data_IF_812518685435
#
_entry.id   IF_812518685435
#
_cell.length_a   1.000
_cell.length_b   1.000
_cell.length_c   1.000
_cell.angle_alpha   90.00
_cell.angle_beta   90.00
_cell.angle_gamma   90.00
#
_symmetry.space_group_name_H-M   'P 1'
#
loop_
_entity.id
_entity.type
_entity.pdbx_description
1 polymer ?
#
# COMPACT_ATOMS: atom_id res chain seq x y z
N UNK A 1 25.31 1.51 14.43
CA UNK A 1 26.47 0.00 14.89
C UNK A 1 25.53 -0.58 15.95
N UNK A 2 24.42 -1.63 15.79
CA UNK A 2 24.45 -2.99 16.02
C UNK A 2 24.33 -3.93 14.53
N UNK A 3 25.59 -4.37 14.35
CA UNK A 3 26.04 -5.40 13.05
C UNK A 3 24.60 -6.82 13.35
N UNK A 4 23.70 -6.91 12.89
CA UNK A 4 23.09 -7.48 12.79
C UNK A 4 22.05 -7.87 11.42
N UNK A 5 23.19 -7.79 10.17
CA UNK A 5 23.17 -7.91 8.96
C UNK A 5 22.28 -9.29 8.80
N UNK A 6 20.88 -9.55 9.25
CA UNK A 6 20.24 -11.05 8.89
C UNK A 6 20.17 -11.08 7.77
N UNK A 7 20.71 -11.91 6.88
CA UNK A 7 20.77 -12.02 5.77
C UNK A 7 19.36 -11.97 5.24
N UNK A 8 19.08 -10.31 4.15
CA UNK A 8 17.87 -9.81 3.83
C UNK A 8 18.04 -10.40 2.02
N UNK A 9 18.33 -11.57 2.10
CA UNK A 9 17.79 -12.55 0.70
C UNK A 9 17.04 -13.51 1.09
N UNK A 10 16.26 -13.72 -0.41
CA UNK A 10 15.30 -14.35 -0.09
C UNK A 10 16.05 -16.23 0.29
N UNK A 11 15.27 -16.89 0.97
CA UNK A 11 15.28 -18.35 1.34
C UNK A 11 14.79 -19.47 0.52
N UNK A 12 15.37 -19.68 -0.42
CA UNK A 12 15.05 -20.97 -1.26
C UNK A 12 15.30 -22.30 -0.72
N UNK A 13 14.12 -22.87 -0.80
CA UNK A 13 14.03 -24.10 -0.52
C UNK A 13 13.64 -25.46 -1.38
N UNK A 14 13.95 -26.51 -1.86
CA UNK A 14 13.72 -27.29 -2.57
C UNK A 14 14.01 -26.92 -4.23
N UNK A 15 14.89 -26.15 -4.56
CA UNK A 15 14.77 -24.80 -6.10
C UNK A 15 13.17 -24.08 -5.60
N UNK A 16 13.04 -23.58 -4.89
CA UNK A 16 11.78 -22.83 -4.92
C UNK A 16 12.23 -21.37 -4.15
N UNK A 17 11.82 -19.89 -4.57
CA UNK A 17 11.83 -19.03 -3.93
C UNK A 17 11.08 -17.78 -3.90
N UNK A 18 10.84 -17.16 -3.08
CA UNK A 18 9.73 -16.22 -2.81
C UNK A 18 10.63 -15.19 -2.54
N UNK A 19 10.39 -13.78 -3.63
CA UNK A 19 10.68 -12.51 -3.83
C UNK A 19 9.94 -11.73 -3.54
N UNK A 20 9.83 -10.59 -2.18
CA UNK A 20 8.52 -9.17 -2.17
C UNK A 20 9.86 -8.03 -2.81
N UNK A 21 8.65 -7.65 -3.63
CA UNK A 21 9.02 -6.56 -4.87
C UNK A 21 8.61 -5.39 -4.26
N UNK A 22 9.08 -4.50 -3.48
CA UNK A 22 8.77 -3.14 -3.12
C UNK A 22 9.98 -2.43 -2.54
N UNK A 23 10.09 -1.25 -1.40
CA UNK A 23 10.71 -0.52 -0.99
C UNK A 23 11.28 -1.27 0.55
N UNK A 24 12.27 -1.54 0.36
CA UNK A 24 12.93 -1.86 2.24
C UNK A 24 12.00 -1.60 3.70
N UNK A 25 11.45 -0.19 3.66
CA UNK A 25 10.94 0.41 4.73
C UNK A 25 9.43 1.02 4.03
N UNK A 26 8.39 0.56 4.78
CA UNK A 26 6.90 0.96 4.79
C UNK A 26 6.50 1.23 6.38
N UNK A 27 6.47 2.43 5.99
CA UNK A 27 5.51 2.97 7.13
C UNK A 27 4.09 3.50 6.69
N UNK A 28 3.41 3.08 7.60
CA UNK A 28 1.37 3.19 7.29
C UNK A 28 1.39 4.20 9.08
N UNK A 29 0.63 5.50 8.58
CA UNK A 29 -0.10 5.99 9.74
C UNK A 29 -1.13 5.50 10.10
N UNK A 30 -1.41 5.07 11.43
CA UNK A 30 -1.84 4.37 12.52
C UNK A 30 -3.19 5.12 12.00
N UNK A 31 -4.55 4.40 11.46
CA UNK A 31 -5.27 5.52 11.12
C UNK A 31 -6.43 5.93 12.34
N UNK A 32 -6.85 6.98 12.08
CA UNK A 32 -8.29 7.66 13.23
C UNK A 32 -9.31 6.46 13.69
N UNK A 33 -9.06 6.29 14.66
CA UNK A 33 -10.09 4.66 15.13
C UNK A 33 -11.27 5.18 14.85
N UNK A 34 -11.46 6.76 15.45
CA UNK A 34 -13.26 7.32 15.27
C UNK A 34 -14.19 7.15 13.82
N UNK A 35 -12.54 7.37 12.77
CA UNK A 35 -13.42 7.46 11.20
C UNK A 35 -13.35 6.53 10.51
N UNK A 36 -13.10 5.11 11.38
CA UNK A 36 -13.26 4.09 10.62
C UNK A 36 -12.69 4.03 9.01
N UNK A 37 -11.33 4.28 9.23
CA UNK A 37 -10.39 4.27 7.82
C UNK A 37 -9.52 3.34 7.43
N UNK A 38 -9.73 2.53 6.69
CA UNK A 38 -8.61 1.42 6.46
C UNK A 38 -7.35 1.93 5.13
N UNK A 39 -5.82 1.81 5.83
CA UNK A 39 -4.74 2.21 5.09
C UNK A 39 -4.64 0.73 4.67
N UNK A 40 -4.48 0.99 2.93
CA UNK A 40 -4.44 0.14 2.30
C UNK A 40 -2.94 -0.04 1.45
N UNK A 41 -2.18 -1.30 1.62
CA UNK A 41 -0.71 -1.36 1.01
C UNK A 41 -0.81 -2.60 -0.04
N UNK A 42 -0.18 -2.61 -1.45
CA UNK A 42 0.44 -3.33 -2.28
C UNK A 42 1.18 -3.96 -2.08
N UNK A 43 1.48 -5.47 -1.96
CA UNK A 43 2.64 -6.13 -1.93
C UNK A 43 3.08 -6.98 -3.08
N UNK A 44 3.67 -6.56 -4.27
CA UNK A 44 4.07 -7.51 -5.06
C UNK A 44 5.11 -8.83 -4.85
N UNK A 45 4.77 -9.97 -4.89
CA UNK A 45 5.51 -11.15 -4.72
C UNK A 45 5.83 -11.95 -5.70
N UNK A 46 6.87 -12.51 -5.91
CA UNK A 46 7.89 -12.82 -6.82
C UNK A 46 8.04 -14.07 -6.77
N UNK A 47 7.17 -15.40 -7.50
CA UNK A 47 7.62 -16.92 -6.57
C UNK A 47 8.55 -17.30 -8.03
N UNK A 48 9.53 -17.61 -8.15
CA UNK A 48 10.35 -18.61 -9.06
C UNK A 48 10.88 -19.90 -8.56
N UNK A 49 10.10 -20.71 -9.70
CA UNK A 49 10.70 -22.08 -9.22
C UNK A 49 11.79 -22.55 -10.17
N UNK A 50 12.81 -22.93 -9.68
CA UNK A 50 14.76 -23.25 -10.05
C UNK A 50 14.38 -25.06 -9.44
N UNK A 51 13.62 -25.75 -9.91
CA UNK A 51 13.36 -26.86 -9.23
C UNK A 51 13.46 -27.87 -10.55
N UNK A 52 13.78 -29.01 -10.17
CA UNK A 52 13.93 -29.79 -11.64
C UNK A 52 12.69 -30.08 -12.09
N UNK A 53 11.20 -29.88 -10.76
CA UNK A 53 9.87 -30.69 -11.56
C UNK A 53 8.77 -29.36 -11.64
N UNK A 54 7.96 -29.34 -11.96
CA UNK A 54 6.89 -28.29 -12.47
C UNK A 54 6.13 -28.21 -10.83
N UNK A 55 6.12 -27.02 -10.18
CA UNK A 55 4.94 -26.69 -9.42
C UNK A 55 3.72 -26.27 -9.37
N UNK A 56 2.92 -27.54 -8.94
CA UNK A 56 1.37 -27.14 -8.86
C UNK A 56 1.13 -25.88 -7.66
N UNK A 57 1.12 -24.97 -7.94
CA UNK A 57 0.99 -23.30 -7.39
C UNK A 57 -0.59 -23.45 -7.28
N UNK A 58 -0.96 -23.43 -6.18
CA UNK A 58 -2.18 -22.40 -5.23
C UNK A 58 -1.91 -21.06 -4.98
N UNK A 59 -1.08 -20.08 -5.38
CA UNK A 59 -0.76 -18.98 -5.30
C UNK A 59 -1.56 -18.18 -4.29
N UNK A 60 -2.79 -18.51 -3.65
CA UNK A 60 -3.39 -17.76 -2.84
C UNK A 60 -3.07 -18.89 -1.45
N UNK A 61 -3.10 -19.97 -1.60
CA UNK A 61 -2.24 -21.01 -0.40
C UNK A 61 -1.71 -20.98 -0.25
N UNK A 62 -0.40 -21.10 -1.15
CA UNK A 62 0.64 -21.33 -0.68
C UNK A 62 1.42 -20.30 0.06
N UNK A 63 1.32 -19.35 0.01
CA UNK A 63 1.70 -17.96 0.73
C UNK A 63 1.25 -17.32 2.11
N UNK A 64 1.77 -17.59 3.08
CA UNK A 64 1.68 -16.73 4.23
C UNK A 64 2.23 -15.55 4.88
N UNK A 65 1.50 -14.49 5.39
CA UNK A 65 2.55 -13.71 6.06
C UNK A 65 3.43 -14.12 7.59
N UNK A 66 4.31 -13.57 7.80
CA UNK A 66 4.88 -13.62 9.10
C UNK A 66 5.36 -12.46 9.35
N UNK A 67 4.87 -11.82 10.52
CA UNK A 67 5.06 -10.96 10.79
C UNK A 67 5.63 -11.34 12.71
N UNK A 68 7.09 -10.13 12.56
CA UNK A 68 8.18 -10.12 14.01
C UNK A 68 7.99 -8.64 14.11
N UNK A 69 8.43 -8.84 15.85
CA UNK A 69 8.94 -7.48 16.54
C UNK A 69 10.47 -6.94 16.28
N UNK A 70 10.89 -6.04 16.49
CA UNK A 70 12.50 -5.81 16.14
C UNK A 70 13.02 -6.54 17.47
N UNK A 71 12.85 -6.95 18.21
CA UNK A 71 13.55 -8.27 19.52
C UNK A 71 13.43 -9.33 18.57
N UNK A 72 12.81 -9.54 17.16
CA UNK A 72 12.64 -11.17 16.82
C UNK A 72 11.34 -11.69 17.24
N UNK A 73 10.64 -11.73 18.27
CA UNK A 73 9.31 -11.74 18.50
C UNK A 73 8.08 -11.85 17.22
N UNK A 74 7.67 -13.55 17.37
CA UNK A 74 6.92 -13.29 16.09
C UNK A 74 5.94 -13.19 16.42
N UNK A 75 4.71 -11.72 15.82
CA UNK A 75 3.25 -12.05 16.54
C UNK A 75 2.33 -13.19 15.89
N UNK A 76 1.63 -13.35 16.90
CA UNK A 76 0.73 -14.73 16.21
C UNK A 76 -0.45 -14.31 15.33
N UNK A 77 -0.28 -15.28 14.06
CA UNK A 77 -1.09 -15.09 12.86
C UNK A 77 -2.16 -15.97 13.01
N UNK A 78 -3.52 -14.84 13.23
CA UNK A 78 -4.73 -15.59 13.26
C UNK A 78 -5.12 -16.06 11.59
N UNK A 79 -5.38 -17.28 11.41
CA UNK A 79 -5.78 -17.69 9.69
C UNK A 79 -6.92 -17.89 9.64
N UNK A 80 -8.13 -17.48 9.42
CA UNK A 80 -9.60 -17.75 9.13
C UNK A 80 -9.87 -17.97 7.68
N UNK A 81 -10.03 -19.56 7.88
CA UNK A 81 -10.62 -20.46 6.49
C UNK A 81 -11.77 -19.99 6.18
N UNK A 82 -11.89 -19.12 5.12
CA UNK A 82 -13.60 -18.63 4.70
C UNK A 82 -13.94 -17.38 6.23
N UNK A 83 -14.41 -16.03 5.16
CA UNK A 83 -15.10 -15.55 6.34
C UNK A 83 -16.89 -16.02 6.43
N UNK A 84 -17.22 -16.56 7.71
CA UNK A 84 -18.13 -16.47 8.20
C UNK A 84 -18.42 -14.97 7.80
N UNK A 85 -19.04 -14.68 6.63
CA UNK A 85 -19.33 -13.00 6.18
C UNK A 85 -20.94 -13.19 7.20
N UNK A 86 -21.85 -13.61 7.33
CA UNK A 86 -22.96 -13.61 8.15
C UNK A 86 -23.02 -13.51 9.78
N UNK A 87 -22.64 -12.38 10.13
CA UNK A 87 -22.64 -12.04 11.85
C UNK A 87 -23.90 -12.89 12.26
N UNK A 88 -24.28 -13.44 12.95
CA UNK A 88 -25.33 -13.98 14.03
C UNK A 88 -25.85 -12.61 14.29
N UNK A 89 -27.03 -11.71 14.22
CA UNK A 89 -27.04 -10.77 14.82
C UNK A 89 -27.30 -11.02 16.30
N UNK A 90 -26.06 -10.35 17.09
CA UNK A 90 -26.29 -10.44 18.37
C UNK A 90 -27.10 -8.99 18.46
N UNK A 91 -27.87 -9.29 19.81
CA UNK A 91 -29.09 -8.41 20.55
C UNK A 91 -27.91 -7.44 21.15
N UNK A 92 -27.69 -6.71 20.48
CA UNK A 92 -26.83 -5.83 21.51
C UNK A 92 -27.59 -4.42 21.48
N UNK A 93 -27.64 -3.91 22.74
CA UNK A 93 -28.25 -2.49 22.70
C UNK A 93 -28.03 -1.11 22.10
N UNK A 94 -28.99 -0.54 21.40
CA UNK A 94 -29.26 0.13 20.77
C UNK A 94 -28.25 1.49 20.87
N UNK A 95 -26.94 1.70 20.87
CA UNK A 95 -25.95 3.49 20.75
C UNK A 95 -25.82 3.34 19.12
N UNK A 96 -26.36 4.23 18.50
CA UNK A 96 -27.25 4.87 17.24
C UNK A 96 -25.80 5.11 16.47
N UNK A 97 -24.51 4.83 17.06
CA UNK A 97 -23.66 5.86 16.11
C UNK A 97 -22.50 4.47 16.01
N UNK A 98 -22.41 3.29 16.37
CA UNK A 98 -21.64 1.86 16.00
C UNK A 98 -22.13 1.22 14.81
N UNK A 99 -23.46 0.67 15.08
CA UNK A 99 -24.63 0.12 14.14
C UNK A 99 -23.92 0.38 12.71
N UNK A 100 -23.97 2.01 12.67
CA UNK A 100 -23.64 2.29 11.25
C UNK A 100 -21.99 2.41 11.03
N UNK A 101 -21.34 2.79 11.76
CA UNK A 101 -19.61 2.35 11.82
C UNK A 101 -18.87 0.70 11.46
N UNK A 102 -20.23 -0.02 12.32
CA UNK A 102 -19.90 -1.62 11.91
C UNK A 102 -20.44 -2.25 10.54
N UNK A 103 -21.71 -1.40 10.10
CA UNK A 103 -22.43 -1.67 9.02
C UNK A 103 -21.65 -1.36 7.67
N UNK A 104 -21.08 -0.11 8.01
CA UNK A 104 -20.06 0.83 6.94
C UNK A 104 -18.69 -0.47 6.64
N UNK A 105 -17.80 -0.72 7.43
CA UNK A 105 -17.16 -1.52 7.31
C UNK A 105 -17.19 -2.54 7.01
N UNK A 106 -18.55 -3.88 6.94
CA UNK A 106 -18.67 -4.80 6.18
C UNK A 106 -19.28 -4.85 5.01
N UNK A 107 -19.82 -3.49 4.66
CA UNK A 107 -20.44 -3.04 3.56
C UNK A 107 -19.53 -2.88 2.41
N UNK A 108 -18.64 -1.94 3.35
CA UNK A 108 -16.89 -1.58 2.17
C UNK A 108 -16.14 -2.89 1.73
N UNK A 109 -16.28 -3.88 3.10
CA UNK A 109 -15.90 -5.01 2.43
C UNK A 109 -15.93 -6.08 2.05
N UNK A 110 -17.64 -6.33 2.01
CA UNK A 110 -18.31 -7.13 1.11
C UNK A 110 -18.39 -6.23 -0.18
N UNK A 111 -18.51 -5.38 -0.63
CA UNK A 111 -18.66 -4.76 -1.76
C UNK A 111 -16.64 -4.85 -2.90
N UNK A 112 -15.99 -4.35 -1.92
CA UNK A 112 -14.64 -4.52 -2.21
C UNK A 112 -14.60 -6.09 -2.48
N UNK A 113 -14.90 -7.18 -1.68
CA UNK A 113 -14.70 -8.71 -2.38
C UNK A 113 -15.92 -8.75 -3.35
N UNK A 114 -16.83 -8.51 -3.81
CA UNK A 114 -17.34 -8.55 -4.64
C UNK A 114 -16.92 -8.37 -6.08
N UNK A 115 -16.58 -6.96 -6.00
CA UNK A 115 -15.99 -6.38 -7.21
C UNK A 115 -14.42 -7.38 -7.49
N UNK A 116 -13.85 -8.15 -6.40
CA UNK A 116 -12.64 -8.58 -6.45
C UNK A 116 -13.02 -10.55 -7.73
N UNK A 117 -14.04 -10.75 -6.97
CA UNK A 117 -14.82 -11.86 -6.94
C UNK A 117 -14.95 -12.35 -8.50
N UNK A 118 -15.44 -11.05 -9.08
CA UNK A 118 -16.06 -10.98 -10.18
C UNK A 118 -14.90 -11.27 -11.39
N UNK A 119 -13.53 -10.77 -11.07
CA UNK A 119 -12.25 -10.98 -11.76
C UNK A 119 -11.90 -12.64 -11.09
N UNK A 120 -11.86 -13.66 -9.70
CA UNK A 120 -11.36 -14.18 -9.37
C UNK A 120 -12.45 -15.87 -10.33
N UNK A 121 -14.05 -15.27 -10.44
CA UNK A 121 -14.40 -16.48 -11.00
C UNK A 121 -14.08 -17.14 -12.34
N UNK A 122 -13.01 -16.82 -12.92
CA UNK A 122 -12.26 -17.62 -14.36
C UNK A 122 -11.10 -18.26 -13.73
N UNK A 123 -10.53 -18.51 -12.95
CA UNK A 123 -9.05 -18.54 -12.61
C UNK A 123 -8.09 -19.14 -11.47
N UNK A 124 -9.60 -20.53 -10.78
CA UNK A 124 -9.02 -21.44 -10.46
C UNK A 124 -8.52 -22.92 -10.47
N UNK A 125 -7.74 -22.27 -11.88
CA UNK A 125 -6.74 -23.10 -12.84
C UNK A 125 -5.56 -23.27 -11.59
N UNK A 126 -5.22 -24.50 -10.71
CA UNK A 126 -3.80 -24.87 -10.59
C UNK A 126 -3.06 -24.87 -11.41
N UNK A 127 -2.39 -23.80 -11.22
CA UNK A 127 -1.41 -23.24 -12.70
C UNK A 127 -0.10 -23.84 -12.65
N UNK A 128 0.46 -25.18 -13.29
CA UNK A 128 1.41 -26.01 -12.97
C UNK A 128 2.75 -25.05 -13.21
N UNK A 129 3.44 -24.49 -12.53
CA UNK A 129 4.27 -23.54 -12.57
C UNK A 129 5.69 -24.27 -13.34
N UNK A 130 6.44 -24.42 -14.62
CA UNK A 130 6.76 -25.27 -15.31
C UNK A 130 8.09 -24.69 -14.85
N UNK A 131 9.23 -25.41 -14.76
CA UNK A 131 10.82 -25.17 -13.91
C UNK A 131 11.37 -24.01 -14.64
N UNK A 132 11.91 -22.81 -14.56
CA UNK A 132 12.44 -21.82 -14.45
C UNK A 132 11.30 -20.74 -14.61
N UNK A 133 10.43 -21.14 -14.72
CA UNK A 133 9.06 -20.05 -14.49
C UNK A 133 8.92 -19.27 -13.32
N UNK A 134 8.71 -17.86 -13.78
CA UNK A 134 8.57 -16.66 -12.58
C UNK A 134 6.87 -16.25 -12.66
N UNK A 135 6.18 -16.56 -11.32
CA UNK A 135 4.77 -16.03 -11.22
C UNK A 135 4.97 -14.89 -10.57
N UNK A 136 3.81 -13.67 -10.26
CA UNK A 136 3.91 -12.59 -9.82
C UNK A 136 2.42 -12.97 -8.92
N UNK A 137 2.41 -12.56 -7.24
CA UNK A 137 1.12 -12.17 -7.32
C UNK A 137 0.83 -10.78 -6.54
N UNK A 138 -0.26 -10.19 -6.70
CA UNK A 138 -0.40 -8.76 -5.52
C UNK A 138 -0.80 -9.41 -4.76
N UNK A 139 -0.54 -9.06 -3.24
CA UNK A 139 -1.05 -9.31 -1.92
C UNK A 139 -1.61 -7.67 -1.28
N UNK A 140 -2.93 -7.64 -0.78
CA UNK A 140 -3.22 -6.29 0.13
C UNK A 140 -3.03 -6.76 1.02
N UNK A 141 -2.65 -5.91 1.80
CA UNK A 141 -2.70 -5.61 3.62
C UNK A 141 -3.61 -4.34 3.66
N UNK A 142 -4.38 -4.45 4.50
CA UNK A 142 -5.44 -3.25 5.41
C UNK A 142 -4.66 -3.36 6.72
N UNK A 143 -4.99 -2.37 7.18
CA UNK A 143 -4.25 -1.71 8.28
C UNK A 143 -5.99 -0.95 8.89
N UNK A 144 -6.40 -1.03 10.08
CA UNK A 144 -7.85 -0.59 10.29
C UNK A 144 -8.08 -1.42 12.04
N UNK A 145 -8.93 -0.37 12.67
CA UNK A 145 -9.09 -0.61 13.54
C UNK A 145 -10.34 -1.24 14.04
N UNK A 146 -10.45 -2.19 14.68
CA UNK A 146 -12.13 -3.55 15.27
C UNK A 146 -11.82 -3.97 17.06
N UNK A 147 -12.52 -3.49 17.42
CA UNK A 147 -12.57 -3.86 18.79
C UNK A 147 -11.85 -2.55 19.52
N UNK A 148 -11.43 -1.63 19.57
CA UNK A 148 -10.14 -1.01 20.17
C UNK A 148 -8.80 -1.58 19.92
N UNK A 149 -8.98 -2.81 19.10
CA UNK A 149 -7.84 -2.99 18.31
C UNK A 149 -7.24 -2.71 17.42
N UNK A 150 -5.73 -2.48 16.92
CA UNK A 150 -5.20 -1.96 15.28
C UNK A 150 -4.83 -3.66 15.04
N UNK A 151 -5.70 -3.64 13.77
CA UNK A 151 -5.38 -4.90 13.18
C UNK A 151 -4.73 -5.06 11.29
N UNK A 152 -3.52 -5.86 11.35
CA UNK A 152 -2.91 -6.06 9.69
C UNK A 152 -3.85 -7.50 9.17
N UNK A 153 -4.44 -7.29 8.28
CA UNK A 153 -5.31 -8.21 7.50
C UNK A 153 -4.65 -8.31 5.99
N UNK A 154 -3.97 -9.31 5.60
CA UNK A 154 -3.74 -9.36 4.39
C UNK A 154 -4.88 -10.83 3.32
N UNK A 155 -5.32 -9.74 2.50
CA UNK A 155 -6.23 -10.87 1.84
C UNK A 155 -5.43 -11.23 0.31
N UNK A 156 -4.63 -12.55 0.05
CA UNK A 156 -4.46 -13.39 -1.12
C UNK A 156 -5.76 -13.80 -0.68
N UNK A 157 -6.81 -13.84 -2.12
CA UNK A 157 -7.57 -14.41 -2.25
C UNK A 157 -8.87 -14.80 -1.87
N UNK A 158 -8.41 -15.69 -1.70
CA UNK A 158 -8.85 -17.14 -0.63
C UNK A 158 -8.42 -17.63 1.32
N UNK A 159 -7.29 -16.66 1.49
CA UNK A 159 -6.83 -17.55 2.75
C UNK A 159 -6.47 -15.93 4.25
N UNK A 160 -7.53 -15.50 4.75
CA UNK A 160 -7.25 -14.42 5.24
C UNK A 160 -6.41 -14.72 6.05
N UNK A 161 -5.32 -13.59 6.68
CA UNK A 161 -4.40 -13.59 7.50
C UNK A 161 -4.28 -12.13 7.86
N UNK A 162 -4.36 -12.57 9.69
CA UNK A 162 -4.99 -11.34 10.62
C UNK A 162 -3.49 -11.26 11.73
N UNK A 163 -3.25 -9.92 11.61
CA UNK A 163 -2.62 -9.68 13.11
C UNK A 163 -3.53 -8.77 13.94
N UNK A 164 -3.42 -9.28 15.12
CA UNK A 164 -4.12 -7.90 16.29
C UNK A 164 -3.53 -7.39 17.08
N UNK A 165 -4.10 -6.16 17.86
CA UNK A 165 -3.69 -5.77 18.99
C UNK A 165 -1.83 -5.00 18.67
N UNK A 166 -2.05 -4.76 17.38
CA UNK A 166 -0.62 -3.90 17.22
C UNK A 166 -0.72 -3.00 17.22
N UNK A 167 0.69 -2.47 17.73
CA UNK A 167 0.95 -0.59 18.50
C UNK A 167 2.12 -0.05 17.30
N UNK A 168 2.39 0.97 18.23
CA UNK A 168 2.86 2.30 16.81
C UNK A 168 4.49 1.62 17.52
N UNK A 169 4.94 0.80 16.18
CA UNK A 169 6.34 0.71 16.08
C UNK A 169 6.86 -0.40 14.96
N UNK A 170 8.34 -1.14 15.33
CA UNK A 170 9.06 -1.04 13.43
C UNK A 170 8.38 -2.65 14.21
N UNK A 171 8.44 -3.28 13.18
CA UNK A 171 8.23 -4.68 12.68
C UNK A 171 8.76 -4.69 11.39
N UNK A 172 9.22 -6.43 11.60
CA UNK A 172 9.32 -7.20 10.55
C UNK A 172 8.97 -8.06 9.54
N UNK A 173 8.50 -8.04 8.47
CA UNK A 173 7.43 -8.32 7.16
C UNK A 173 8.18 -9.08 6.15
N UNK A 174 8.16 -10.75 6.51
CA UNK A 174 8.29 -11.50 5.27
C UNK A 174 6.85 -12.43 4.90
N UNK A 175 7.02 -13.00 4.02
CA UNK A 175 6.04 -14.09 3.04
C UNK A 175 6.64 -15.48 3.62
N UNK A 176 5.71 -16.31 3.50
CA UNK A 176 6.16 -18.12 3.88
C UNK A 176 6.10 -18.64 2.99
N UNK A 177 6.53 -19.29 2.54
CA UNK A 177 5.65 -20.64 1.72
C UNK A 177 5.07 -21.64 2.29
N UNK A 178 4.02 -21.80 2.03
CA UNK A 178 3.44 -23.42 2.95
C UNK A 178 2.96 -23.87 1.70
N UNK A 179 3.14 -25.35 1.97
CA UNK A 179 2.37 -26.59 0.92
C UNK A 179 3.08 -26.88 -0.69
N UNK A 180 4.12 -26.00 -0.24
CA UNK A 180 4.97 -26.36 -1.65
C UNK A 180 5.43 -27.88 -2.04
N UNK A 181 5.27 -28.84 -1.00
CA UNK A 181 6.16 -29.93 -1.04
C UNK A 181 4.68 -31.52 -1.59
N UNK A 182 4.10 -30.93 -2.44
CA UNK A 182 2.71 -31.91 -2.59
C UNK A 182 3.12 -32.68 -3.89
N UNK A 183 4.25 -33.90 -3.48
CA UNK A 183 4.36 -34.68 -4.09
C UNK A 183 3.31 -35.63 -4.20
N UNK A 184 2.37 -35.62 -3.28
CA UNK A 184 1.27 -36.22 -2.32
C UNK A 184 -0.32 -35.62 -2.45
N UNK A 185 -0.56 -35.85 -3.37
CA UNK A 185 -1.64 -34.99 -4.18
C UNK A 185 -3.18 -35.98 -3.85
N UNK A 186 -2.89 -36.96 -2.30
CA UNK A 186 -3.70 -37.87 -2.28
C UNK A 186 -3.85 -38.60 -0.72
N UNK A 187 -2.98 -38.25 -0.04
CA UNK A 187 -2.92 -38.72 1.57
C UNK A 187 -3.57 -37.95 2.16
N UNK A 188 -3.89 -38.35 3.15
CA UNK A 188 -5.47 -37.80 4.18
C UNK A 188 -4.33 -36.50 4.65
N UNK A 189 -4.26 -35.09 5.24
CA UNK A 189 -3.56 -34.11 5.44
C UNK A 189 -3.83 -34.33 7.23
N UNK A 190 -2.30 -35.15 7.27
CA UNK A 190 -1.89 -35.17 8.67
C UNK A 190 -0.88 -33.89 8.41
N UNK A 191 -1.00 -32.43 9.25
CA UNK A 191 -0.62 -31.74 9.73
C UNK A 191 0.56 -31.92 10.16
N UNK A 192 1.73 -32.36 10.14
CA UNK A 192 3.11 -32.71 10.43
C UNK A 192 3.51 -30.95 10.26
N UNK A 193 3.81 -30.76 11.56
CA UNK A 193 4.68 -29.62 11.85
C UNK A 193 6.18 -29.49 11.21
N UNK A 194 5.83 -29.42 10.22
CA UNK A 194 7.46 -28.70 9.21
C UNK A 194 7.93 -27.98 9.82
N UNK A 195 9.35 -27.93 10.52
CA UNK A 195 10.25 -27.00 11.04
C UNK A 195 10.21 -25.81 9.99
N UNK A 196 10.11 -24.52 10.65
CA UNK A 196 10.12 -22.93 9.92
C UNK A 196 11.43 -23.17 9.11
N UNK A 197 12.55 -23.97 9.57
CA UNK A 197 14.30 -23.62 8.44
C UNK A 197 13.81 -24.61 7.29
N UNK A 198 13.08 -25.36 7.29
CA UNK A 198 12.79 -25.46 5.87
C UNK A 198 11.78 -24.73 5.02
N UNK A 199 11.13 -23.55 4.78
CA UNK A 199 10.18 -23.30 4.32
C UNK A 199 11.15 -21.96 3.44
N UNK A 200 10.31 -22.04 2.12
CA UNK A 200 10.76 -20.91 1.46
C UNK A 200 10.16 -19.74 1.48
N UNK A 201 10.92 -18.30 1.95
CA UNK A 201 10.74 -17.72 2.70
C UNK A 201 11.05 -16.16 1.60
N UNK A 202 10.42 -14.91 1.63
CA UNK A 202 10.82 -13.43 1.49
C UNK A 202 12.13 -13.38 2.37
N UNK A 203 12.86 -12.10 1.46
CA UNK A 203 13.47 -11.35 2.30
C UNK A 203 12.32 -10.71 3.48
N UNK A 204 12.96 -9.94 4.74
CA UNK A 204 12.28 -9.13 5.23
C UNK A 204 12.12 -8.32 4.73
N UNK A 205 11.15 -7.27 4.87
CA UNK A 205 11.13 -5.51 4.89
C UNK A 205 10.54 -5.11 6.25
N UNK A 206 10.86 -3.84 6.56
CA UNK A 206 10.57 -3.24 7.62
C UNK A 206 9.55 -2.57 7.61
N UNK A 207 8.48 -3.38 8.35
CA UNK A 207 6.83 -2.32 8.36
C UNK A 207 6.99 -1.37 9.78
N UNK A 208 6.30 0.12 9.47
CA UNK A 208 6.55 0.63 11.06
C UNK A 208 5.15 1.17 11.30
N UNK A 209 4.65 1.21 11.88
CA UNK A 209 3.37 1.89 12.01
C UNK A 209 3.57 3.13 13.42
N UNK A 210 2.92 3.88 12.89
CA UNK A 210 3.81 5.28 12.82
C UNK A 210 2.38 6.37 13.04
N UNK A 211 2.48 6.90 14.31
CA UNK A 211 1.39 7.77 14.46
C UNK A 211 1.13 8.98 14.39
N UNK A 212 0.34 10.05 13.44
CA UNK A 212 0.80 11.22 13.67
C UNK A 212 1.29 11.87 14.06
N UNK A 213 1.68 13.12 13.82
CA UNK A 213 2.14 14.11 14.94
C UNK A 213 1.24 15.26 15.63
N UNK A 214 1.66 15.26 16.95
CA UNK A 214 0.35 15.99 17.47
C UNK A 214 0.42 16.92 17.18
N UNK A 215 1.13 17.67 16.75
CA UNK A 215 1.38 19.05 16.34
C UNK A 215 0.44 19.20 14.97
N UNK A 216 0.53 18.04 14.37
CA UNK A 216 0.36 17.84 12.94
C UNK A 216 -0.68 16.57 12.17
N UNK A 217 -1.94 16.48 12.80
CA UNK A 217 -2.41 15.15 12.57
C UNK A 217 -2.69 14.70 11.57
N UNK A 218 -2.32 15.56 10.01
CA UNK A 218 -1.76 15.39 8.38
C UNK A 218 -0.62 14.80 8.39
N UNK A 219 0.24 14.95 9.40
CA UNK A 219 1.78 14.21 8.71
C UNK A 219 2.47 13.66 9.98
N UNK A 220 3.55 12.77 9.15
CA UNK A 220 4.10 11.00 10.07
C UNK A 220 5.44 11.76 9.92
N UNK A 221 6.21 11.50 11.05
CA UNK A 221 7.69 11.16 10.78
C UNK A 221 8.47 10.25 10.84
N UNK A 222 9.41 9.85 9.92
CA UNK A 222 10.01 8.54 9.58
C UNK A 222 11.27 9.16 9.36
N UNK A 223 12.61 8.43 10.45
CA UNK A 223 13.78 8.57 10.14
C UNK A 223 14.14 10.27 10.09
N UNK A 224 13.61 10.97 10.75
CA UNK A 224 13.77 12.24 10.73
C UNK A 224 12.67 12.72 9.34
N UNK A 225 12.35 12.21 8.28
CA UNK A 225 12.12 13.24 7.43
C UNK A 225 10.31 12.66 7.77
N UNK A 226 9.55 14.12 7.39
CA UNK A 226 8.37 14.35 8.10
C UNK A 226 7.25 14.48 6.57
N UNK A 227 6.61 13.68 6.24
CA UNK A 227 5.46 13.37 5.37
C UNK A 227 3.85 13.59 5.74
N UNK A 228 3.64 14.81 4.75
CA UNK A 228 2.37 15.62 5.54
C UNK A 228 1.26 15.67 4.04
N UNK A 229 0.35 15.19 3.96
CA UNK A 229 -1.01 15.78 3.01
C UNK A 229 -1.67 16.37 3.58
N UNK A 230 -1.51 17.66 2.08
CA UNK A 230 -1.86 18.99 1.98
C UNK A 230 -2.99 18.74 1.32
N UNK A 231 -3.95 19.51 2.03
CA UNK A 231 -5.37 19.85 1.47
C UNK A 231 -5.70 21.15 1.81
N UNK A 232 -5.54 22.35 0.70
CA UNK A 232 -5.39 23.74 1.32
C UNK A 232 -7.38 24.34 1.58
N UNK A 233 -8.29 23.45 0.82
CA UNK A 233 -9.30 23.80 1.04
C UNK A 233 -10.31 22.50 1.29
N UNK A 234 -10.49 22.47 2.28
CA UNK A 234 -11.43 20.97 3.23
C UNK A 234 -13.11 20.75 2.30
N UNK A 235 -13.74 21.87 1.76
CA UNK A 235 -15.11 22.41 1.29
C UNK A 235 -14.84 22.77 -0.19
N UNK A 236 -14.93 22.10 -0.90
CA UNK A 236 -15.09 22.56 -2.62
C UNK A 236 -16.34 23.04 -3.23
N UNK A 237 -16.80 24.17 -3.08
CA UNK A 237 -18.27 24.49 -3.92
C UNK A 237 -18.21 24.17 -5.40
N UNK A 238 -18.86 23.23 -5.29
CA UNK A 238 -19.04 22.45 -7.04
C UNK A 238 -20.51 23.11 -7.63
N UNK A 239 -20.94 23.67 -7.03
CA UNK A 239 -22.08 24.42 -7.31
C UNK A 239 -22.19 25.82 -8.20
N UNK A 240 -22.52 25.89 -9.64
CA UNK A 240 -22.54 27.00 -10.53
C UNK A 240 -21.16 27.12 -11.35
N UNK A 241 -20.87 25.52 -11.35
CA UNK A 241 -20.12 25.31 -12.83
C UNK A 241 -20.61 24.86 -14.33
N UNK A 242 -20.33 25.90 -15.18
CA UNK A 242 -20.35 25.79 -16.35
C UNK A 242 -19.52 24.17 -16.46
N UNK A 243 -20.28 23.24 -17.87
CA UNK A 243 -19.60 22.21 -18.48
C UNK A 243 -17.78 22.70 -18.87
N UNK A 244 -17.16 21.81 -18.35
CA UNK A 244 -16.24 22.94 -19.21
C UNK A 244 -14.78 23.69 -18.48
N UNK A 245 -15.71 24.47 -17.07
CA UNK A 245 -14.36 24.88 -16.18
C UNK A 245 -14.40 24.15 -14.69
N UNK A 246 -13.00 24.44 -14.85
CA UNK A 246 -12.31 23.01 -13.84
C UNK A 246 -12.26 23.86 -12.25
N UNK A 247 -12.56 23.54 -11.47
CA UNK A 247 -11.54 24.21 -10.37
C UNK A 247 -10.73 23.51 -10.16
N UNK A 248 -9.94 24.85 -9.48
CA UNK A 248 -8.22 24.15 -9.07
C UNK A 248 -8.71 24.07 -7.07
N UNK A 249 -8.32 23.37 -6.77
CA UNK A 249 -7.91 22.72 -5.85
C UNK A 249 -6.11 22.15 -5.29
N UNK A 250 -5.73 22.90 -4.26
CA UNK A 250 -4.41 22.24 -3.92
C UNK A 250 -4.59 20.97 -3.33
N UNK A 251 -4.48 19.93 -3.56
CA UNK A 251 -4.31 18.33 -3.55
C UNK A 251 -2.70 18.34 -3.31
N UNK A 252 -2.37 17.27 -1.97
CA UNK A 252 -0.67 16.85 -2.43
C UNK A 252 -0.24 16.59 -1.54
N UNK A 253 1.26 16.07 -1.48
CA UNK A 253 2.17 16.16 -0.11
C UNK A 253 3.25 16.59 -0.30
N UNK A 254 3.73 17.14 0.92
CA UNK A 254 4.99 17.94 1.68
C UNK A 254 5.49 17.01 2.07
N UNK A 255 7.10 17.30 2.17
CA UNK A 255 7.97 16.72 2.42
C UNK A 255 9.06 17.56 2.92
N UNK A 256 9.44 17.29 4.65
CA UNK A 256 10.11 18.22 5.47
C UNK A 256 11.27 17.67 5.81
N UNK A 257 12.94 17.92 5.24
CA UNK A 257 13.84 16.97 6.15
C UNK A 257 14.42 17.63 7.64
N UNK A 258 13.74 16.61 8.61
CA UNK A 258 14.30 17.26 9.62
C UNK A 258 15.20 16.59 10.08
N UNK A 259 15.77 16.02 9.71
CA UNK A 259 17.67 15.53 9.86
C UNK A 259 18.73 15.84 9.76
N UNK A 260 19.64 15.88 10.21
CA UNK A 260 20.99 16.95 10.41
C UNK A 260 21.93 17.21 8.57
N UNK A 261 21.53 16.32 7.88
CA UNK A 261 22.47 15.75 6.42
C UNK A 261 21.31 16.12 5.57
N UNK A 262 21.67 16.85 4.43
CA UNK A 262 21.03 16.82 3.50
C UNK A 262 20.19 15.33 2.43
N UNK A 263 19.44 15.22 2.30
CA UNK A 263 18.50 14.52 1.58
C UNK A 263 17.95 14.39 0.27
N UNK A 264 18.14 13.51 -0.58
CA UNK A 264 17.80 13.37 -1.84
C UNK A 264 16.64 12.89 -2.04
N UNK A 265 15.61 13.62 -2.59
CA UNK A 265 13.94 12.78 -2.65
C UNK A 265 13.91 12.36 -4.51
N UNK A 266 13.47 11.07 -4.89
CA UNK A 266 13.04 10.80 -6.03
C UNK A 266 11.47 11.31 -6.33
N UNK A 267 10.92 12.48 -7.33
CA UNK A 267 9.79 12.93 -7.40
C UNK A 267 9.01 12.29 -8.30
N UNK A 268 9.81 10.91 -9.08
CA UNK A 268 9.76 10.74 -10.69
C UNK A 268 9.19 9.74 -10.21
N UNK A 269 7.65 9.37 -10.66
CA UNK A 269 6.91 8.26 -10.43
C UNK A 269 6.73 7.74 -8.84
N UNK A 270 6.76 8.89 -7.77
CA UNK A 270 7.12 8.35 -6.31
C UNK A 270 5.88 9.01 -5.60
N UNK A 271 4.48 9.44 -6.07
CA UNK A 271 4.04 9.89 -5.65
C UNK A 271 2.57 9.23 -5.68
N UNK A 272 1.84 8.58 -4.49
CA UNK A 272 0.69 7.70 -4.52
C UNK A 272 -0.29 8.25 -4.27
N UNK A 273 -1.50 8.34 -4.28
CA UNK A 273 -2.61 9.21 -4.47
C UNK A 273 -3.46 7.92 -3.59
N UNK A 274 -4.60 8.56 -2.99
CA UNK A 274 -5.86 6.99 -2.62
C UNK A 274 -6.99 8.34 -1.63
N UNK A 275 -8.15 8.05 -2.67
CA UNK A 275 -9.22 8.65 -2.16
C UNK A 275 -10.31 7.63 -1.81
N UNK A 276 -10.96 7.71 -0.62
CA UNK A 276 -12.16 7.00 -0.25
C UNK A 276 -13.29 7.61 0.28
N UNK A 277 -14.45 7.43 -0.07
CA UNK A 277 -15.77 7.76 0.54
C UNK A 277 -15.80 8.14 1.68
N UNK A 278 -17.10 8.59 2.45
CA UNK A 278 -17.34 8.62 3.87
C UNK A 278 -17.66 7.00 3.98
N UNK A 279 -18.60 6.55 3.01
CA UNK A 279 -18.42 5.24 3.67
C UNK A 279 -17.23 4.53 3.66
N UNK A 280 -15.82 4.79 3.38
CA UNK A 280 -14.77 3.81 2.91
C UNK A 280 -14.75 3.22 2.12
N UNK A 281 -15.57 2.64 1.05
CA UNK A 281 -15.10 2.40 -0.05
C UNK A 281 -13.97 3.34 -0.82
N UNK A 282 -12.98 2.53 -1.24
CA UNK A 282 -12.50 3.23 -2.39
C UNK A 282 -12.33 3.65 -3.59
N UNK A 283 -12.61 4.90 -3.98
CA UNK A 283 -12.55 5.76 -4.93
C UNK A 283 -11.74 4.82 -6.24
N UNK A 284 -12.43 4.23 -7.32
CA UNK A 284 -11.09 3.39 -8.53
C UNK A 284 -10.70 4.73 -9.28
N UNK A 285 -9.16 5.02 -9.03
CA UNK A 285 -8.16 5.92 -9.75
C UNK A 285 -7.96 4.87 -10.62
N UNK A 286 -7.82 6.27 -11.74
CA UNK A 286 -6.81 5.22 -13.28
C UNK A 286 -5.48 6.45 -12.94
N UNK A 287 -4.64 5.91 -13.67
CA UNK A 287 -3.20 6.10 -13.78
C UNK A 287 -2.46 6.27 -15.07
N UNK A 288 -2.59 7.67 -15.58
CA UNK A 288 -1.82 7.77 -16.85
C UNK A 288 -0.23 8.69 -16.44
N UNK A 289 0.72 7.77 -17.34
CA UNK A 289 2.01 7.91 -17.62
C UNK A 289 2.37 8.84 -18.58
N UNK A 290 2.83 9.71 -18.65
CA UNK A 290 3.70 10.55 -19.88
C UNK A 290 4.70 9.77 -19.82
N UNK A 291 5.16 8.67 -20.83
CA UNK A 291 6.14 7.90 -21.19
C UNK A 291 7.33 8.31 -21.96
N UNK A 292 7.33 9.41 -22.60
CA UNK A 292 8.50 10.64 -23.00
C UNK A 292 9.06 11.24 -22.33
N UNK A 293 9.35 11.44 -20.63
CA UNK A 293 9.96 11.91 -19.99
C UNK A 293 11.24 11.86 -19.89
N UNK A 294 12.25 12.14 -20.12
CA UNK A 294 13.80 12.69 -20.00
C UNK A 294 14.17 13.15 -18.15
N UNK A 295 14.70 11.79 -17.55
CA UNK A 295 15.13 12.08 -15.96
C UNK A 295 15.95 13.18 -16.01
N UNK A 296 16.29 14.01 -16.00
CA UNK A 296 16.79 15.29 -15.11
C UNK A 296 16.67 15.31 -14.09
N UNK A 297 18.05 15.88 -13.49
CA UNK A 297 18.27 16.39 -11.64
C UNK A 297 17.43 17.54 -11.35
N UNK A 298 16.21 18.06 -12.09
CA UNK A 298 15.19 19.12 -11.50
C UNK A 298 14.39 17.55 -10.72
N UNK A 299 13.90 16.64 -10.91
CA UNK A 299 12.88 15.55 -10.33
C UNK A 299 13.94 15.18 -9.39
N UNK A 300 15.20 15.14 -8.87
CA UNK A 300 16.08 14.77 -7.33
C UNK A 300 16.11 15.67 -7.13
N UNK A 301 15.64 16.78 -6.49
CA UNK A 301 15.88 17.84 -5.66
C UNK A 301 16.88 17.21 -4.17
N UNK A 302 17.82 17.81 -4.00
CA UNK A 302 18.38 17.73 -2.52
C UNK A 302 18.15 18.66 -1.76
N UNK A 303 17.08 18.13 -0.73
CA UNK A 303 16.56 19.20 0.50
C UNK A 303 17.24 18.92 1.54
N UNK A 304 18.05 20.18 2.42
CA UNK A 304 19.04 20.28 3.30
C UNK A 304 18.11 20.29 4.09
N UNK A 305 19.03 20.20 5.43
CA UNK A 305 18.17 20.37 6.73
C UNK A 305 17.15 21.32 6.92
N UNK A 306 15.91 21.52 7.42
CA UNK A 306 14.77 22.05 7.93
C UNK A 306 13.70 22.45 6.27
N UNK A 307 14.62 22.14 5.34
CA UNK A 307 14.01 22.26 4.19
C UNK A 307 12.65 21.32 3.54
N UNK A 308 11.98 22.03 2.88
CA UNK A 308 10.52 21.48 2.46
C UNK A 308 10.55 21.27 0.98
N UNK A 309 10.33 20.47 0.44
CA UNK A 309 9.10 20.21 -1.26
C UNK A 309 8.11 19.72 -0.96
N UNK A 310 7.94 20.25 -1.86
CA UNK A 310 5.73 19.60 -1.93
C UNK A 310 6.17 18.75 -3.19
N UNK A 311 5.67 17.98 -3.11
CA UNK A 311 4.94 16.65 -4.35
C UNK A 311 3.40 17.01 -4.40
N UNK A 312 3.36 18.23 -5.20
CA UNK A 312 2.33 18.63 -6.01
C UNK A 312 2.14 19.86 -5.60
N UNK A 313 3.25 21.09 -6.63
CA UNK A 313 2.72 21.93 -6.75
C UNK A 313 2.04 22.61 -7.56
N UNK A 314 0.81 21.52 -8.31
CA UNK A 314 0.14 21.48 -9.28
C UNK A 314 -1.27 21.37 -8.86
N UNK A 315 -2.46 22.06 -8.84
CA UNK A 315 -3.75 22.60 -8.74
C UNK A 315 -4.42 21.01 -9.30
N UNK A 316 -4.78 20.18 -8.44
CA UNK A 316 -5.64 19.17 -8.70
C UNK A 316 -6.94 20.09 -9.39
N UNK A 317 -7.47 19.30 -10.39
CA UNK A 317 -8.85 20.13 -11.09
C UNK A 317 -9.90 19.17 -10.79
N UNK A 318 -11.16 19.62 -10.42
CA UNK A 318 -12.23 18.83 -10.14
C UNK A 318 -12.95 20.22 -11.33
N UNK A 319 -13.69 18.66 -12.42
CA UNK A 319 -14.50 19.13 -13.64
C UNK A 319 -15.37 18.32 -13.73
N UNK A 320 -16.73 18.78 -14.33
CA UNK A 320 -18.10 18.01 -14.64
C UNK A 320 -17.63 17.44 -16.12
N UNK A 321 -17.48 16.13 -16.47
CA UNK A 321 -17.87 15.57 -17.37
C UNK A 321 -19.12 15.62 -18.30
N UNK A 322 -18.93 15.08 -19.19
CA UNK A 322 -20.20 15.34 -20.48
C UNK A 322 -21.27 14.15 -20.04
N UNK A 323 -20.81 13.06 -19.65
CA UNK A 323 -21.69 12.36 -18.45
C UNK A 323 -22.33 12.83 -16.86
N UNK A 324 -22.55 13.97 -16.77
CA UNK A 324 -22.43 14.83 -15.47
C UNK A 324 -22.54 14.16 -14.42
N UNK A 325 -20.85 13.60 -14.43
CA UNK A 325 -20.14 13.02 -13.17
C UNK A 325 -18.93 13.83 -13.27
N UNK A 326 -18.30 14.24 -12.07
CA UNK A 326 -17.64 14.28 -11.15
C UNK A 326 -16.23 14.05 -11.39
N UNK A 327 -15.20 14.89 -12.02
CA UNK A 327 -13.82 13.66 -12.11
C UNK A 327 -12.67 14.78 -11.50
N UNK A 328 -12.15 14.12 -10.86
CA UNK A 328 -10.98 14.91 -9.90
C UNK A 328 -9.06 14.58 -10.60
N UNK A 329 -8.79 15.32 -10.91
CA UNK A 329 -7.69 14.80 -11.68
C UNK A 329 -6.08 15.80 -10.94
N UNK A 330 -5.39 14.85 -10.63
CA UNK A 330 -4.40 15.30 -9.85
C UNK A 330 -2.89 14.95 -10.24
N UNK A 331 -2.61 15.90 -10.74
CA UNK A 331 -1.13 16.34 -11.78
C UNK A 331 0.24 16.07 -10.95
N UNK A 332 1.16 14.91 -11.06
CA UNK A 332 1.95 14.75 -10.38
C UNK A 332 3.33 15.35 -10.93
N UNK A 333 4.52 15.81 -10.65
CA UNK A 333 5.78 16.60 -10.94
C UNK A 333 6.42 15.77 -12.43
N UNK A 334 6.00 14.51 -12.46
CA UNK A 334 6.74 13.57 -13.59
C UNK A 334 5.83 13.52 -15.19
N UNK A 335 4.56 14.79 -14.92
CA UNK A 335 3.40 14.89 -15.80
C UNK A 335 2.49 13.32 -15.72
N UNK A 336 2.76 12.65 -14.70
CA UNK A 336 1.65 11.85 -14.40
C UNK A 336 0.28 12.54 -13.88
N UNK A 337 -0.50 12.13 -13.95
CA UNK A 337 -2.19 12.23 -13.71
C UNK A 337 -2.76 11.18 -13.13
N UNK A 338 -3.07 11.26 -11.54
CA UNK A 338 -4.09 9.94 -10.73
C UNK A 338 -5.45 10.95 -11.18
N UNK A 339 -6.32 9.94 -11.97
CA UNK A 339 -7.66 10.25 -12.27
C UNK A 339 -9.00 9.49 -11.20
N UNK A 340 -9.74 10.45 -10.46
CA UNK A 340 -10.70 9.63 -9.72
C UNK A 340 -12.12 10.01 -10.60
N UNK A 341 -12.79 9.16 -10.85
CA UNK A 341 -14.00 9.36 -12.20
C UNK A 341 -15.24 9.37 -10.93
N UNK A 342 -16.46 9.52 -11.53
CA UNK A 342 -18.08 9.05 -10.70
C UNK A 342 -17.98 9.39 -9.14
N UNK A 343 -17.54 10.98 -9.06
CA UNK A 343 -17.55 10.97 -7.41
C UNK A 343 -18.95 11.99 -7.56
N UNK A 344 -19.45 11.94 -6.73
CA UNK A 344 -20.82 13.00 -5.99
C UNK A 344 -20.38 13.99 -5.14
N UNK A 345 -21.44 14.53 -4.68
CA UNK A 345 -21.59 15.58 -3.64
C UNK A 345 -21.40 14.82 -2.40
N UNK A 346 -20.62 15.22 -1.13
CA UNK A 346 -20.13 14.44 -0.26
C UNK A 346 -19.47 14.55 0.49
N UNK A 347 -19.10 13.76 1.30
CA UNK A 347 -17.35 13.51 2.01
C UNK A 347 -16.36 12.34 1.56
N UNK A 348 -15.60 12.93 1.52
CA UNK A 348 -14.39 12.11 0.86
C UNK A 348 -12.71 12.20 2.15
N UNK A 349 -12.43 11.43 2.05
CA UNK A 349 -11.08 11.30 2.91
C UNK A 349 -9.74 10.97 1.80
N UNK A 350 -8.66 11.58 1.31
CA UNK A 350 -7.78 11.80 0.39
C UNK A 350 -6.18 11.75 1.54
N UNK A 351 -5.47 10.81 0.95
CA UNK A 351 -4.45 9.75 1.44
C UNK A 351 -3.04 10.13 0.57
N UNK A 352 -1.85 10.56 0.72
CA UNK A 352 -0.68 10.59 -0.45
C UNK A 352 -0.11 9.67 0.60
N UNK A 353 0.93 8.71 -0.64
CA UNK A 353 1.78 8.46 -0.10
C UNK A 353 3.36 8.51 -0.89
N UNK A 354 4.51 8.85 -0.70
CA UNK A 354 6.27 8.85 -0.99
C UNK A 354 6.56 7.47 -1.85
N UNK A 355 6.93 6.96 -2.33
CA UNK A 355 7.17 5.47 -2.86
C UNK A 355 8.83 5.53 -3.57
N UNK A 356 9.63 5.32 -3.37
CA UNK A 356 10.52 5.31 -3.89
C UNK A 356 11.38 3.83 -3.17
N UNK A 357 11.98 3.30 -4.24
CA UNK A 357 12.84 1.76 -4.07
C UNK A 357 14.11 1.88 -5.04
N UNK A 358 14.93 2.76 -5.85
CA UNK A 358 15.75 2.97 -5.76
C UNK A 358 16.82 4.07 -5.16
N UNK A 359 17.98 3.29 -4.48
CA UNK A 359 18.82 4.25 -4.01
C UNK A 359 19.65 5.01 -5.05
N UNK A 360 19.50 4.85 -6.12
CA UNK A 360 20.47 5.62 -6.86
C UNK A 360 19.35 5.48 -8.45
N UNK A 361 19.87 6.53 -9.79
CA UNK A 361 19.50 6.72 -10.54
C UNK A 361 20.01 7.00 -12.14
N UNK A 362 20.09 6.19 -12.93
CA UNK A 362 20.19 7.04 -14.39
C UNK A 362 19.84 8.35 -15.01
N UNK A 363 20.33 9.29 -14.70
CA UNK A 363 20.02 10.80 -15.23
C UNK A 363 20.69 11.37 -16.52
N UNK A 364 20.07 12.03 -17.29
CA UNK A 364 20.36 12.95 -18.68
C UNK A 364 20.93 14.16 -17.71
N UNK A 365 22.63 13.88 -18.18
CA UNK A 365 22.86 15.78 -18.23
C UNK A 365 23.54 16.19 -19.27
N UNK A 366 22.93 17.07 -19.47
CA UNK A 366 22.76 18.31 -20.95
C UNK A 366 21.91 17.51 -21.71
N UNK A 367 22.06 17.88 -22.93
CA UNK A 367 21.78 17.99 -24.54
C UNK A 367 21.86 16.94 -25.11
N UNK A 368 21.41 15.96 -25.38
CA UNK A 368 21.46 14.48 -26.45
C UNK A 368 20.78 13.72 -25.22
N UNK A 369 21.03 12.44 -25.88
CA UNK A 369 20.67 10.91 -24.86
C UNK A 369 22.11 10.30 -24.61
N UNK A 370 23.48 11.29 -24.80
CA UNK A 370 24.57 10.21 -24.57
C UNK A 370 25.15 10.86 -23.26
N UNK A 371 25.19 11.95 -22.58
CA UNK A 371 25.33 11.85 -20.86
C UNK A 371 24.41 11.27 -20.13
N UNK A 372 24.88 10.52 -19.66
CA UNK A 372 24.38 9.72 -18.47
C UNK A 372 25.17 9.65 -17.59
N UNK A 373 24.46 10.03 -16.39
CA UNK A 373 25.03 10.31 -14.83
C UNK A 373 24.11 9.25 -13.84
N UNK A 374 24.66 8.55 -12.88
CA UNK A 374 23.97 8.01 -11.89
C UNK A 374 24.00 9.25 -11.01
N UNK A 375 22.95 9.29 -10.47
CA UNK A 375 22.81 9.83 -8.90
C UNK A 375 22.51 9.02 -7.60
N UNK A 376 23.24 9.47 -7.05
CA UNK A 376 23.16 8.33 -5.93
C UNK A 376 22.40 8.71 -4.56
N UNK A 377 22.21 8.10 -3.79
CA UNK A 377 21.83 8.17 -2.27
C UNK A 377 20.33 9.12 -2.30
N UNK A 378 19.66 8.41 -2.92
CA UNK A 378 18.20 8.38 -3.04
C UNK A 378 17.96 7.92 -1.37
N UNK A 379 16.89 8.48 -1.14
CA UNK A 379 15.57 8.40 0.17
C UNK A 379 15.17 7.83 -0.52
N UNK A 380 14.79 6.29 0.47
CA UNK A 380 14.06 4.57 0.10
C UNK A 380 13.01 4.39 1.15
N UNK A 381 11.98 4.52 0.45
CA UNK A 381 10.91 4.20 1.42
C UNK A 381 9.26 4.49 0.85
N UNK A 382 8.18 3.53 1.65
CA UNK A 382 6.88 3.80 1.07
C UNK A 382 6.41 4.44 2.15
N UNK A 383 5.96 5.74 2.28
CA UNK A 383 5.45 6.10 3.41
C UNK A 383 4.27 6.76 2.86
N UNK A 384 2.89 6.13 4.05
CA UNK A 384 1.71 6.97 3.63
C UNK A 384 1.57 8.27 4.86
N UNK A 385 1.26 8.98 4.57
CA UNK A 385 0.98 10.38 5.25
C UNK A 385 -0.73 10.09 5.74
N UNK A 386 -0.97 10.55 6.42
CA UNK A 386 -2.46 10.49 7.25
C UNK A 386 -3.78 11.04 6.40
N UNK A 387 -4.73 10.16 6.28
CA UNK A 387 -6.23 10.76 5.47
C UNK A 387 -6.67 12.14 5.95
N UNK A 388 -6.90 12.64 5.10
CA UNK A 388 -7.00 14.37 5.63
C UNK A 388 -8.66 14.40 4.70
N UNK A 389 -9.82 14.92 5.63
CA UNK A 389 -11.33 15.02 5.14
C UNK A 389 -10.93 16.19 4.15
N UNK A 390 -11.61 15.87 2.71
CA UNK A 390 -11.93 16.77 1.69
C UNK A 390 -13.50 16.06 1.26
N UNK A 391 -14.46 17.26 1.10
CA UNK A 391 -15.80 17.90 1.09
C UNK A 391 -16.21 18.20 -0.19
N UNK A 392 -16.94 17.55 -1.29
CA UNK A 392 -17.70 18.04 -2.18
C UNK A 392 -18.95 18.69 -2.17
N UNK A 393 -19.38 20.18 -2.61
CA UNK A 393 -20.99 20.73 -1.88
C UNK A 393 -21.58 21.58 -2.79
#
# INVERSE_FOLDING_TARGET
MTTQESNNNPIEVGGISINLRGPHLIALPIPDSDLGLITSVEFRLGITNNSSHPLPLDIYQSVVPQLVTSDGQEIPRISVLEPELTPTPVNLPQQPNWIEKFTRFFTNLVNWLKFRNSVAESDRILHLMSVEKYASLTVTALLFWHENQLQLKFIPVNNVSRFDALQAQQYRLRFVGTNFNTNHLNSDIQTTEIPDAEQPASQFVNLRLVEPLETNKNAVEVDGICFETVVSESIVQVSGLKPDSPISVELGMKITNNTLEPVRFNLFSSLVSQLIKSDGERVQSTLFYRMEIRLQEAYFPLVMPGAIISLSPFLARLTWEKSNQLYLAIHAIDGGTWSFGNLNLGKYYIQFAYSNKNTEIEIYDGPGLKNIKILPQLWTGLVFAPYVEFNLV
#
